data_IF_748773276220
#
_entry.id   IF_748773276220
#
_cell.length_a   1.000
_cell.length_b   1.000
_cell.length_c   1.000
_cell.angle_alpha   90.00
_cell.angle_beta   90.00
_cell.angle_gamma   90.00
#
_symmetry.space_group_name_H-M   'P 1'
#
loop_
_entity.id
_entity.type
_entity.pdbx_description
1 polymer ?
#
# COMPACT_ATOMS: atom_id res chain seq x y z
N UNK A 1 -0.10 -9.29 34.15
CA UNK A 1 -0.35 -9.73 32.59
C UNK A 1 0.42 -10.90 32.04
N UNK A 2 -0.81 -11.56 31.73
CA UNK A 2 -0.71 -13.34 31.01
C UNK A 2 0.59 -12.94 29.47
N UNK A 3 1.41 -13.66 29.64
CA UNK A 3 2.14 -13.66 28.35
C UNK A 3 1.88 -14.86 27.82
N UNK A 4 0.79 -14.57 26.65
CA UNK A 4 0.45 -15.43 25.76
C UNK A 4 1.82 -16.24 25.31
N UNK A 5 1.89 -17.45 26.03
CA UNK A 5 3.72 -17.89 24.55
C UNK A 5 3.59 -17.68 23.34
N UNK A 6 4.62 -17.43 23.10
CA UNK A 6 4.73 -16.85 21.35
C UNK A 6 4.64 -18.43 20.23
N UNK A 7 3.36 -18.64 19.44
CA UNK A 7 2.79 -19.53 18.77
C UNK A 7 4.48 -20.56 18.55
N UNK A 8 4.35 -21.65 18.40
CA UNK A 8 5.35 -22.77 18.02
C UNK A 8 5.47 -22.59 16.54
N UNK A 9 4.53 -22.01 15.50
CA UNK A 9 4.91 -21.28 14.60
C UNK A 9 5.45 -20.36 14.03
N UNK A 10 5.64 -19.81 15.22
CA UNK A 10 6.47 -18.21 14.88
C UNK A 10 7.87 -18.61 15.60
N UNK A 11 8.09 -19.60 16.43
CA UNK A 11 9.00 -19.97 17.20
C UNK A 11 10.24 -19.68 16.32
N UNK A 12 10.95 -19.94 15.44
CA UNK A 12 12.29 -19.27 14.87
C UNK A 12 12.41 -18.20 13.27
N UNK A 13 11.25 -17.17 13.93
CA UNK A 13 10.65 -16.21 13.10
C UNK A 13 11.66 -15.24 13.48
N UNK A 14 12.07 -14.34 12.30
CA UNK A 14 13.50 -13.52 13.31
C UNK A 14 12.76 -12.26 12.14
N UNK A 15 12.57 -12.30 11.12
CA UNK A 15 11.68 -10.96 10.08
C UNK A 15 10.58 -10.67 10.11
N UNK A 16 10.09 -9.89 9.98
CA UNK A 16 8.45 -9.57 9.54
C UNK A 16 8.76 -8.55 8.49
N UNK A 17 7.85 -9.30 6.97
CA UNK A 17 7.89 -8.30 6.17
C UNK A 17 6.38 -8.23 6.16
N UNK A 18 6.55 -6.79 5.55
CA UNK A 18 4.56 -5.84 5.99
C UNK A 18 4.18 -5.52 4.83
N UNK A 19 3.27 -6.05 3.83
CA UNK A 19 2.36 -5.45 3.74
C UNK A 19 2.23 -3.71 3.79
N UNK A 20 1.98 -3.10 2.76
CA UNK A 20 1.84 -1.44 3.58
C UNK A 20 0.26 -0.81 3.48
N UNK A 21 -0.52 -0.96 2.48
CA UNK A 21 -1.16 0.08 2.08
C UNK A 21 -2.77 -0.73 2.57
N UNK A 22 -3.27 -0.70 3.64
CA UNK A 22 -4.10 -1.21 4.01
C UNK A 22 -3.92 -2.31 5.37
N UNK A 23 -2.94 -2.78 5.19
CA UNK A 23 -2.49 -3.54 6.19
C UNK A 23 -1.69 -2.62 7.12
N UNK A 24 -1.10 -1.29 6.90
CA UNK A 24 -0.28 -0.52 8.14
C UNK A 24 -0.50 1.07 7.89
N UNK A 25 -1.60 1.77 6.68
CA UNK A 25 -1.74 2.79 6.82
C UNK A 25 -3.38 2.73 6.22
N UNK A 26 -4.05 3.68 6.94
CA UNK A 26 -5.73 3.56 6.11
C UNK A 26 -5.57 4.47 4.66
N UNK A 27 -5.57 3.96 3.89
CA UNK A 27 -5.56 4.80 2.55
C UNK A 27 -7.32 5.36 2.01
N UNK A 28 -8.06 4.10 2.63
CA UNK A 28 -9.27 4.59 2.35
C UNK A 28 -10.09 5.87 2.68
N UNK A 29 -10.18 6.10 3.95
CA UNK A 29 -10.44 7.21 4.81
C UNK A 29 -9.97 8.71 4.31
N UNK A 30 -8.40 8.77 4.00
CA UNK A 30 -8.01 9.77 3.11
C UNK A 30 -8.25 10.10 2.09
N UNK A 31 -8.33 9.03 1.07
CA UNK A 31 -8.40 9.32 -0.36
C UNK A 31 -9.67 9.56 -0.21
N UNK A 32 -11.21 8.59 0.51
CA UNK A 32 -12.38 9.57 0.55
C UNK A 32 -12.29 10.92 0.85
N UNK A 33 -11.77 10.81 2.15
CA UNK A 33 -11.88 12.73 2.24
C UNK A 33 -11.37 13.48 1.58
N UNK A 34 -10.37 13.16 0.75
CA UNK A 34 -9.56 14.03 -0.80
C UNK A 34 -10.81 14.46 -1.33
N UNK A 35 -11.17 13.54 -1.98
CA UNK A 35 -12.40 13.43 -3.01
C UNK A 35 -13.62 14.17 -2.23
N UNK A 36 -14.28 13.93 -1.36
CA UNK A 36 -15.31 15.19 -0.81
C UNK A 36 -14.47 16.68 -0.35
N UNK A 37 -13.30 16.70 -0.25
CA UNK A 37 -13.18 18.10 -0.38
C UNK A 37 -13.01 18.47 -1.36
N UNK A 38 -12.58 18.22 -2.57
CA UNK A 38 -11.88 18.37 -3.76
C UNK A 38 -13.98 18.90 -4.28
N UNK A 39 -14.83 18.20 -4.57
CA UNK A 39 -15.62 18.23 -4.58
C UNK A 39 -16.07 19.74 -4.90
N UNK A 40 -17.17 20.16 -5.93
CA UNK A 40 -17.95 21.55 -6.05
C UNK A 40 -18.74 21.76 -4.64
N UNK A 41 -19.00 23.00 -4.50
CA UNK A 41 -20.06 23.27 -3.60
C UNK A 41 -21.04 22.83 -3.54
N UNK A 42 -21.69 22.72 -4.93
CA UNK A 42 -23.12 21.92 -5.09
C UNK A 42 -23.14 20.39 -5.38
N UNK A 43 -22.07 20.07 -5.68
CA UNK A 43 -21.88 18.38 -5.65
C UNK A 43 -22.91 17.20 -5.09
N UNK A 44 -23.27 16.31 -6.32
CA UNK A 44 -24.70 15.56 -6.10
C UNK A 44 -24.10 14.22 -4.92
N UNK A 45 -22.79 14.54 -4.61
CA UNK A 45 -22.08 13.33 -4.85
C UNK A 45 -22.05 12.94 -2.68
N UNK A 46 -22.58 12.32 -1.93
CA UNK A 46 -22.64 11.94 -1.05
C UNK A 46 -20.97 11.32 -0.66
N UNK A 47 -21.25 11.41 0.59
CA UNK A 47 -19.66 11.09 0.99
C UNK A 47 -19.61 9.20 1.38
N UNK A 48 -20.62 8.03 1.15
CA UNK A 48 -20.78 7.14 0.56
C UNK A 48 -20.41 6.64 -0.64
N UNK A 49 -20.92 7.67 -1.37
CA UNK A 49 -20.12 7.35 -2.92
C UNK A 49 -18.63 7.83 -3.32
N UNK A 50 -18.33 8.65 -2.37
CA UNK A 50 -17.37 8.84 -2.64
C UNK A 50 -16.17 7.59 -2.14
N UNK A 51 -17.03 7.33 -1.29
CA UNK A 51 -16.07 6.08 -0.29
C UNK A 51 -16.06 4.52 -1.63
N UNK A 52 -16.99 4.60 -2.44
CA UNK A 52 -17.19 3.69 -2.93
C UNK A 52 -16.60 3.97 -4.64
N UNK A 53 -16.58 5.42 -5.08
CA UNK A 53 -15.52 5.77 -6.06
C UNK A 53 -14.13 5.43 -5.54
N UNK A 54 -13.70 5.71 -3.99
CA UNK A 54 -12.51 5.53 -4.02
C UNK A 54 -12.16 4.02 -3.89
N UNK A 55 -12.86 3.43 -3.59
CA UNK A 55 -12.83 1.94 -3.83
C UNK A 55 -12.53 1.51 -5.25
N UNK A 56 -13.12 1.88 -5.96
CA UNK A 56 -13.31 1.67 -8.03
C UNK A 56 -11.62 2.10 -8.36
N UNK A 57 -11.74 3.36 -7.60
CA UNK A 57 -10.10 3.98 -8.41
C UNK A 57 -9.22 2.98 -7.62
N UNK A 58 -9.09 2.66 -6.69
CA UNK A 58 -8.08 1.57 -6.09
C UNK A 58 -8.09 0.23 -6.78
N UNK A 59 -9.26 -0.36 -7.03
CA UNK A 59 -8.99 -1.58 -8.05
C UNK A 59 -8.67 -1.11 -9.79
N UNK A 60 -8.97 0.21 -10.05
CA UNK A 60 -8.44 0.45 -11.38
C UNK A 60 -7.14 0.34 -11.48
N UNK A 61 -6.22 0.98 -10.41
CA UNK A 61 -4.96 0.96 -9.97
C UNK A 61 -4.19 -0.27 -10.07
N UNK A 62 -4.44 -0.81 -9.21
CA UNK A 62 -4.51 -2.56 -9.62
C UNK A 62 -4.42 -3.32 -10.84
N UNK A 63 -5.63 -3.28 -11.52
CA UNK A 63 -5.92 -3.57 -13.09
C UNK A 63 -4.87 -3.15 -14.03
N UNK A 64 -4.59 -1.48 -13.86
CA UNK A 64 -3.86 -0.89 -14.96
C UNK A 64 -2.62 -1.56 -14.70
N UNK A 65 -1.97 -1.54 -13.70
CA UNK A 65 -0.81 -1.54 -12.65
C UNK A 65 -0.31 -3.03 -13.70
N UNK A 66 -1.19 -4.55 -13.16
CA UNK A 66 -1.16 -6.10 -13.55
C UNK A 66 -0.82 -5.77 -15.20
N UNK A 67 -1.73 -4.99 -15.90
CA UNK A 67 -1.51 -5.14 -17.19
C UNK A 67 -0.48 -4.62 -17.93
N UNK A 68 0.08 -3.79 -17.07
CA UNK A 68 1.35 -2.81 -17.58
C UNK A 68 2.47 -4.07 -17.10
N UNK A 69 2.80 -4.69 -16.09
CA UNK A 69 3.81 -5.20 -15.72
C UNK A 69 3.73 -7.10 -16.87
N UNK A 70 2.30 -7.23 -17.00
CA UNK A 70 2.34 -8.54 -17.99
C UNK A 70 2.87 -8.18 -19.42
N UNK A 71 2.92 -6.57 -19.91
CA UNK A 71 3.61 -6.54 -20.80
C UNK A 71 4.96 -5.76 -20.83
N UNK A 72 5.38 -6.12 -19.86
CA UNK A 72 7.09 -5.40 -19.71
C UNK A 72 7.13 -4.24 -19.27
N UNK A 73 6.15 -3.29 -18.90
CA UNK A 73 6.29 -1.99 -18.84
C UNK A 73 6.03 -1.58 -17.14
N UNK A 74 6.66 -0.52 -17.02
CA UNK A 74 6.70 -0.02 -15.65
C UNK A 74 6.14 1.63 -15.82
N UNK A 75 5.49 2.01 -15.04
CA UNK A 75 4.92 3.25 -14.45
C UNK A 75 5.08 3.85 -13.16
N UNK A 76 5.49 4.85 -13.02
CA UNK A 76 4.97 5.58 -11.73
C UNK A 76 3.93 5.21 -10.99
N UNK A 77 4.02 5.14 -9.81
CA UNK A 77 2.50 5.33 -8.87
C UNK A 77 1.72 6.54 -9.60
N UNK A 78 2.44 7.96 -9.97
CA UNK A 78 1.79 8.82 -9.83
C UNK A 78 1.05 9.12 -11.34
N UNK A 79 2.06 8.19 -12.36
CA UNK A 79 1.31 8.23 -13.76
C UNK A 79 -0.14 7.55 -13.92
N UNK A 80 0.21 6.25 -13.05
CA UNK A 80 -0.60 5.32 -12.12
C UNK A 80 -2.33 5.57 -11.95
N UNK A 81 -1.78 6.31 -10.67
CA UNK A 81 -2.91 7.22 -10.29
C UNK A 81 -3.65 8.33 -11.27
N UNK A 82 -3.07 8.88 -11.66
CA UNK A 82 -3.74 9.78 -12.66
C UNK A 82 -4.31 9.39 -13.71
N UNK A 83 -3.98 8.26 -14.50
CA UNK A 83 -4.52 7.85 -15.48
C UNK A 83 -5.85 6.68 -15.34
N UNK A 84 -6.03 6.46 -14.27
CA UNK A 84 -7.11 5.90 -13.83
C UNK A 84 -7.65 6.61 -12.78
N UNK A 85 -7.57 8.01 -12.66
CA UNK A 85 -8.43 8.78 -12.06
C UNK A 85 -9.01 9.00 -13.25
N UNK A 86 -8.42 9.88 -13.84
CA UNK A 86 -8.87 10.26 -15.35
C UNK A 86 -10.10 9.29 -16.20
N UNK A 87 -9.48 8.01 -16.32
CA UNK A 87 -10.50 7.24 -16.75
C UNK A 87 -11.97 6.92 -16.31
N UNK A 88 -11.59 6.70 -14.30
CA UNK A 88 -12.87 6.84 -13.89
C UNK A 88 -13.73 7.85 -13.70
N UNK A 89 -13.39 8.96 -13.62
CA UNK A 89 -13.57 9.95 -13.97
C UNK A 89 -14.95 10.18 -15.50
N UNK A 90 -14.46 9.58 -16.28
CA UNK A 90 -15.10 9.32 -17.52
C UNK A 90 -16.34 8.41 -17.10
N UNK A 91 -15.89 7.06 -16.52
CA UNK A 91 -16.74 6.25 -17.06
C UNK A 91 -17.98 6.28 -15.92
N UNK A 92 -17.74 6.80 -14.86
CA UNK A 92 -18.57 7.02 -14.00
C UNK A 92 -19.35 8.15 -13.73
N UNK A 93 -19.00 9.02 -14.97
CA UNK A 93 -19.94 10.32 -15.17
C UNK A 93 -19.75 11.16 -14.25
N UNK A 94 -18.79 11.61 -13.46
CA UNK A 94 -18.32 12.15 -12.00
C UNK A 94 -17.98 13.95 -13.03
N UNK A 95 -18.86 14.59 -13.00
CA UNK A 95 -18.73 16.20 -13.09
C UNK A 95 -18.68 16.98 -12.29
N UNK A 96 -17.57 17.35 -11.80
CA UNK A 96 -16.90 17.84 -10.55
C UNK A 96 -16.68 18.86 -11.00
N UNK A 97 -16.01 19.00 -12.36
CA UNK A 97 -15.40 20.36 -12.59
C UNK A 97 -13.72 20.39 -12.65
N UNK A 98 -13.28 19.31 -12.52
CA UNK A 98 -12.01 19.24 -12.13
C UNK A 98 -10.90 19.68 -13.00
N UNK A 99 -10.00 20.35 -13.16
CA UNK A 99 -8.91 20.39 -14.25
C UNK A 99 -7.99 19.15 -14.04
N UNK A 100 -6.86 19.08 -14.90
CA UNK A 100 -5.69 18.21 -14.51
C UNK A 100 -4.85 18.48 -13.37
N UNK A 101 -4.61 19.66 -13.47
CA UNK A 101 -3.96 20.08 -12.10
C UNK A 101 -5.03 19.87 -10.37
N UNK A 102 -6.43 20.16 -10.51
CA UNK A 102 -7.02 19.69 -9.48
C UNK A 102 -6.31 17.74 -9.33
N UNK A 103 -7.02 17.36 -10.50
CA UNK A 103 -6.50 15.69 -10.31
C UNK A 103 -5.08 15.24 -9.84
N UNK A 104 -4.51 15.62 -10.31
CA UNK A 104 -2.91 15.20 -10.20
C UNK A 104 -2.88 15.94 -8.33
N UNK A 105 -3.31 17.23 -7.83
CA UNK A 105 -3.67 17.36 -6.80
C UNK A 105 -3.59 16.35 -5.78
N UNK A 106 -5.54 15.90 -6.31
CA UNK A 106 -6.40 14.88 -5.44
C UNK A 106 -5.64 13.00 -5.71
N UNK A 107 -4.78 13.15 -6.94
CA UNK A 107 -3.83 12.01 -6.85
C UNK A 107 -2.97 11.94 -5.59
N UNK A 108 -2.52 13.14 -5.16
CA UNK A 108 -1.64 13.17 -4.08
C UNK A 108 -1.85 12.45 -2.69
N UNK A 109 -3.23 12.61 -2.70
CA UNK A 109 -4.06 11.70 -1.19
C UNK A 109 -3.32 9.82 -1.52
N UNK A 110 -2.70 9.59 -2.44
CA UNK A 110 -2.26 8.54 -2.59
C UNK A 110 -0.48 8.18 -1.92
N UNK A 111 -0.09 9.86 -1.82
CA UNK A 111 1.20 9.64 -1.17
C UNK A 111 0.82 9.95 0.71
N UNK A 112 0.11 10.14 0.98
CA UNK A 112 -0.25 10.80 2.24
C UNK A 112 -1.22 10.19 3.31
N UNK A 113 -0.64 8.51 3.06
CA UNK A 113 -1.58 8.21 4.55
C UNK A 113 -1.57 8.66 6.13
N UNK A 114 -2.61 8.21 6.64
CA UNK A 114 -2.79 8.04 8.24
C UNK A 114 -2.15 6.76 8.47
N UNK A 115 -1.48 5.82 9.43
CA UNK A 115 -1.20 4.84 10.11
C UNK A 115 -2.65 4.43 11.05
N UNK A 116 -2.82 3.11 11.17
CA UNK A 116 -3.56 2.55 11.77
C UNK A 116 -3.37 2.96 13.21
N UNK A 117 -4.86 2.92 13.99
CA UNK A 117 -3.97 3.18 15.44
C UNK A 117 -3.21 2.62 16.18
N UNK A 118 -2.87 1.76 15.97
CA UNK A 118 -2.32 0.17 16.94
C UNK A 118 -1.25 0.19 15.89
N UNK A 119 -0.46 0.91 14.61
CA UNK A 119 0.53 0.50 13.72
C UNK A 119 1.85 1.38 14.32
N UNK A 120 2.18 2.86 14.74
CA UNK A 120 3.18 2.98 15.19
C UNK A 120 3.69 2.18 16.58
N UNK A 121 3.01 1.94 17.45
CA UNK A 121 2.93 1.09 18.60
C UNK A 121 3.47 -0.51 18.48
N UNK A 122 3.06 -0.75 17.77
CA UNK A 122 3.01 -2.10 17.11
C UNK A 122 3.93 -2.45 16.89
N UNK A 123 4.30 -1.71 15.77
CA UNK A 123 6.03 -1.33 14.74
C UNK A 123 6.91 -1.44 15.66
N UNK A 124 7.20 -0.42 16.73
CA UNK A 124 8.20 -0.26 17.87
C UNK A 124 8.09 -1.06 18.86
N UNK A 125 7.18 -2.28 19.74
CA UNK A 125 7.24 -3.02 20.26
C UNK A 125 7.84 -4.48 18.95
N UNK A 126 7.44 -4.59 17.76
CA UNK A 126 7.89 -6.01 17.33
C UNK A 126 9.16 -5.52 16.61
N UNK A 127 10.30 -4.59 16.25
CA UNK A 127 11.47 -3.85 15.81
C UNK A 127 12.50 -4.45 17.34
N UNK A 128 11.95 -4.21 18.83
CA UNK A 128 12.73 -4.82 19.68
C UNK A 128 12.66 -6.34 19.45
N UNK A 129 12.15 -7.13 18.70
CA UNK A 129 13.00 -8.44 18.53
C UNK A 129 12.96 -8.98 16.93
N UNK A 130 12.30 -8.74 16.43
CA UNK A 130 12.42 -8.67 15.00
C UNK A 130 13.14 -8.02 13.91
N UNK A 131 13.50 -8.16 12.92
CA UNK A 131 13.96 -7.67 11.39
C UNK A 131 12.15 -7.45 10.95
N UNK A 132 12.12 -5.43 11.04
CA UNK A 132 10.66 -5.33 10.24
C UNK A 132 11.19 -4.57 8.96
N UNK A 133 10.51 -5.24 7.67
CA UNK A 133 10.68 -4.94 6.47
C UNK A 133 9.24 -4.29 5.96
N UNK A 134 9.37 -3.51 5.13
CA UNK A 134 7.96 -2.68 4.45
C UNK A 134 8.30 -3.79 3.11
N UNK A 135 7.30 -4.10 2.55
CA UNK A 135 7.18 -5.09 1.19
C UNK A 135 5.96 -4.39 0.39
N UNK A 136 6.25 -3.57 -0.30
CA UNK A 136 5.26 -2.73 -0.88
C UNK A 136 5.11 -2.49 -2.49
N UNK A 137 4.15 -2.59 -2.67
CA UNK A 137 4.07 -2.38 -4.46
C UNK A 137 3.88 -0.39 -4.47
N UNK A 138 4.11 0.06 -3.80
CA UNK A 138 4.23 1.77 -3.55
C UNK A 138 5.69 2.04 -4.04
N UNK A 139 5.88 3.11 -4.85
CA UNK A 139 7.21 3.87 -4.32
C UNK A 139 7.82 4.23 -3.58
N UNK A 140 9.26 4.06 -3.61
CA UNK A 140 10.65 4.62 -2.46
C UNK A 140 9.86 6.23 -1.55
N UNK A 141 9.36 6.97 -2.73
CA UNK A 141 8.76 8.45 -2.76
C UNK A 141 8.01 8.05 -1.70
N UNK A 142 6.19 7.59 -2.06
CA UNK A 142 5.43 7.54 -1.47
C UNK A 142 5.41 6.83 0.62
N UNK A 143 6.47 5.94 0.49
CA UNK A 143 6.96 5.18 1.87
C UNK A 143 7.32 6.09 2.84
N UNK A 144 8.72 7.28 1.72
CA UNK A 144 9.55 8.00 2.74
C UNK A 144 8.55 8.98 3.27
N UNK A 145 7.76 9.14 2.47
CA UNK A 145 6.21 10.65 2.65
C UNK A 145 6.05 10.06 3.80
N UNK A 146 4.99 8.84 3.80
CA UNK A 146 4.40 8.23 4.28
C UNK A 146 5.15 8.36 6.41
N UNK A 147 6.04 7.37 5.88
CA UNK A 147 7.05 7.25 7.23
C UNK A 147 7.23 8.69 8.10
N UNK A 148 7.38 9.72 6.95
CA UNK A 148 8.29 10.96 7.81
C UNK A 148 6.85 11.66 8.54
N UNK A 149 5.53 11.87 7.98
CA UNK A 149 5.06 12.58 8.55
C UNK A 149 4.22 11.30 9.76
N UNK A 150 4.00 9.80 10.05
CA UNK A 150 3.47 9.05 10.99
C UNK A 150 4.38 8.94 11.44
N UNK A 151 5.49 8.98 11.83
CA UNK A 151 6.78 7.94 12.38
C UNK A 151 7.21 6.29 12.39
N UNK A 152 6.52 5.96 11.35
CA UNK A 152 6.88 4.62 11.52
C UNK A 152 8.01 4.08 10.66
N UNK A 153 8.78 3.31 11.49
CA UNK A 153 10.09 3.33 11.14
C UNK A 153 10.13 1.38 10.45
N UNK A 154 11.05 1.46 9.61
CA UNK A 154 11.38 0.28 9.10
C UNK A 154 12.75 -0.46 9.30
N UNK A 155 13.28 -1.11 9.26
CA UNK A 155 14.70 -1.73 9.59
C UNK A 155 15.07 -1.68 7.49
N UNK A 156 14.51 -2.01 6.29
CA UNK A 156 14.16 -1.99 5.62
C UNK A 156 12.93 -1.60 4.74
N UNK A 157 13.10 -1.16 3.35
CA UNK A 157 12.12 -0.43 2.83
C UNK A 157 12.27 -1.26 1.32
N UNK A 158 11.64 -2.29 0.92
CA UNK A 158 11.63 -2.91 -0.67
C UNK A 158 10.05 -1.93 -1.19
N UNK A 159 10.28 -1.58 -2.45
CA UNK A 159 9.27 -1.16 -3.12
C UNK A 159 9.06 -1.39 -4.53
N UNK A 160 8.20 -1.25 -5.07
CA UNK A 160 8.29 -1.96 -6.69
C UNK A 160 9.16 -1.17 -8.01
N UNK A 161 9.48 -0.26 -7.29
CA UNK A 161 9.86 0.51 -8.46
C UNK A 161 12.19 0.91 -8.41
N UNK A 162 11.85 0.13 -6.93
CA UNK A 162 13.43 -0.51 -6.51
C UNK A 162 13.86 -2.11 -7.55
N UNK A 163 12.78 -2.78 -7.50
CA UNK A 163 12.91 -4.43 -8.16
C UNK A 163 12.41 -4.05 -9.36
N UNK A 164 11.23 -3.38 -9.79
CA UNK A 164 10.99 -3.87 -11.67
C UNK A 164 10.02 -4.53 -11.26
N UNK A 165 8.99 -5.24 -10.36
CA UNK A 165 8.58 -6.00 -9.76
C UNK A 165 7.13 -6.00 -8.83
N UNK A 166 5.99 -6.60 -9.29
CA UNK A 166 4.47 -5.98 -8.05
C UNK A 166 4.49 -7.43 -7.78
N UNK A 167 3.63 -7.31 -6.49
CA UNK A 167 3.38 -8.69 -5.93
C UNK A 167 2.06 -9.08 -6.75
N UNK A 168 1.66 -10.48 -6.37
CA UNK A 168 2.31 -11.07 -6.05
C UNK A 168 3.44 -12.17 -6.93
N UNK A 169 4.51 -11.18 -7.73
CA UNK A 169 5.23 -12.09 -8.72
C UNK A 169 6.39 -12.68 -7.81
N UNK A 170 7.20 -13.88 -7.81
CA UNK A 170 7.78 -13.98 -6.97
C UNK A 170 9.09 -13.23 -6.67
N UNK A 171 9.41 -12.59 -7.41
CA UNK A 171 11.19 -11.81 -7.80
C UNK A 171 10.79 -10.98 -5.91
N UNK A 172 9.46 -10.44 -5.92
CA UNK A 172 9.46 -9.77 -4.36
C UNK A 172 9.66 -10.18 -3.28
N UNK A 173 9.68 -11.25 -3.08
CA UNK A 173 9.22 -11.97 -1.83
C UNK A 173 10.90 -12.61 -1.82
N UNK A 174 11.01 -13.34 -2.87
CA UNK A 174 12.67 -14.25 -3.46
C UNK A 174 13.93 -12.45 -3.27
N UNK A 175 13.51 -11.54 -3.38
CA UNK A 175 14.36 -10.52 -3.07
C UNK A 175 14.02 -10.03 -1.50
N UNK A 176 13.29 -10.12 -0.54
CA UNK A 176 13.32 -9.85 0.38
C UNK A 176 13.88 -10.87 1.15
N UNK A 177 14.08 -12.39 0.59
CA UNK A 177 14.69 -13.63 1.55
C UNK A 177 16.53 -12.77 1.57
N UNK A 178 16.50 -12.74 0.08
CA UNK A 178 17.78 -12.52 -0.25
C UNK A 178 18.54 -11.16 0.31
N UNK A 179 17.75 -9.91 0.86
CA UNK A 179 18.30 -9.18 1.02
C UNK A 179 18.27 -9.30 3.03
N UNK A 180 17.60 -9.93 3.80
CA UNK A 180 17.55 -10.74 5.13
C UNK A 180 18.75 -11.51 5.22
N UNK A 181 18.97 -12.61 4.05
CA UNK A 181 20.13 -13.24 4.43
C UNK A 181 19.56 -13.94 5.07
N UNK A 182 18.45 -14.65 5.63
CA UNK A 182 17.57 -15.49 6.49
C UNK A 182 16.79 -16.60 5.07
N UNK A 183 16.49 -17.92 5.81
CA UNK A 183 15.91 -19.04 5.00
C UNK A 183 13.89 -18.59 4.97
N UNK A 184 13.28 -19.04 3.87
CA UNK A 184 12.26 -18.94 4.08
C UNK A 184 10.78 -18.91 5.71
N UNK A 185 11.19 -19.94 5.76
CA UNK A 185 10.99 -20.14 7.55
C UNK A 185 11.54 -19.74 8.50
N UNK A 186 12.31 -18.53 8.67
CA UNK A 186 12.58 -17.41 9.36
C UNK A 186 12.13 -16.25 9.31
N UNK A 187 10.95 -15.90 7.81
CA UNK A 187 10.39 -14.67 7.64
C UNK A 187 8.92 -15.19 7.68
N UNK A 188 8.27 -14.66 8.43
CA UNK A 188 6.73 -14.39 8.22
C UNK A 188 6.06 -12.80 7.37
N UNK A 189 4.85 -12.97 6.89
CA UNK A 189 4.36 -12.15 6.11
C UNK A 189 3.57 -11.69 7.50
N UNK A 190 3.57 -10.13 7.42
CA UNK A 190 2.02 -9.74 7.89
C UNK A 190 1.53 -8.85 6.64
N UNK A 191 0.05 -9.71 6.30
CA UNK A 191 -0.85 -8.66 5.47
C UNK A 191 -2.14 -8.76 5.20
N UNK A 192 -3.10 -7.67 5.67
CA UNK A 192 -4.52 -7.67 5.30
C UNK A 192 -4.79 -8.68 3.96
N UNK A 193 -4.35 -9.04 3.13
CA UNK A 193 -4.36 -9.41 1.74
C UNK A 193 -4.47 -10.81 1.64
N UNK A 194 -5.09 -11.83 1.40
CA UNK A 194 -4.95 -12.90 1.29
C UNK A 194 -4.11 -13.66 0.34
N UNK A 195 -4.29 -13.26 -1.40
CA UNK A 195 -3.90 -13.10 -2.08
C UNK A 195 -2.05 -13.41 -1.64
N UNK A 196 -1.75 -11.82 -0.80
CA UNK A 196 -0.40 -11.69 -0.74
C UNK A 196 0.50 -12.73 0.31
N UNK A 197 -0.65 -12.94 1.43
CA UNK A 197 -0.24 -14.50 2.59
C UNK A 197 -0.26 -15.58 1.26
N UNK A 198 -0.88 -15.98 0.64
CA UNK A 198 -0.93 -16.80 -0.39
C UNK A 198 0.20 -17.11 -1.31
N UNK A 199 0.77 -15.98 -1.77
CA UNK A 199 1.86 -15.68 -2.66
C UNK A 199 3.25 -15.86 -1.86
N UNK A 200 3.16 -15.46 -1.05
CA UNK A 200 4.12 -15.53 0.04
C UNK A 200 4.78 -17.13 0.84
N UNK A 201 3.55 -17.55 1.08
CA UNK A 201 3.76 -19.18 1.28
C UNK A 201 4.38 -20.09 0.88
N UNK A 202 4.30 -19.45 -0.93
CA UNK A 202 4.85 -20.53 -1.59
C UNK A 202 6.31 -20.70 -2.29
N UNK A 203 7.08 -19.48 -1.44
CA UNK A 203 8.39 -18.77 -2.01
C UNK A 203 9.46 -19.88 -1.04
#
# INVERSE_FOLDING_TARGET
>A
MSTNPQPASLANIRALVFDVFGTVFDWHTNVTRTLAVHARPNSSITQSQWALFAHKWRQGIYVYRNAAVERGRYFSPETIYFRTLDELVKTEDIDEGWSEEDMKLICKAWENQEPWNDTVAGMELLKTKFIVMALSNGSAKDLISMNRASGVTWDYILTSDLIKAIKPSPEFYKTAIRLLRLKPEEIAMSAAHEYDLEAAKTQ
#
